data_IF_466772788847
#
_entry.id   IF_466772788847
#
_cell.length_a   1.000
_cell.length_b   1.000
_cell.length_c   1.000
_cell.angle_alpha   90.00
_cell.angle_beta   90.00
_cell.angle_gamma   90.00
#
_symmetry.space_group_name_H-M   'P 1'
#
loop_
_entity.id
_entity.type
_entity.pdbx_description
1 polymer ?
#
# COMPACT_ATOMS: atom_id res chain seq x y z
N UNK A 1 -3.89 -14.22 -29.52
CA UNK A 1 -3.22 -13.50 -28.68
C UNK A 1 -2.98 -14.45 -27.43
N UNK A 2 -1.63 -13.96 -26.41
CA UNK A 2 -1.14 -15.07 -25.33
C UNK A 2 -2.05 -14.70 -24.40
N UNK A 3 -2.74 -15.42 -23.60
CA UNK A 3 -2.92 -15.15 -22.08
C UNK A 3 -1.81 -14.72 -21.40
N UNK A 4 -2.25 -13.53 -20.87
CA UNK A 4 -1.11 -12.80 -19.33
C UNK A 4 -1.42 -12.80 -18.16
N UNK A 5 -0.84 -12.82 -17.39
CA UNK A 5 -0.34 -13.31 -16.17
C UNK A 5 -0.33 -11.35 -15.54
N UNK A 6 -1.67 -11.05 -14.88
CA UNK A 6 -1.54 -9.44 -14.52
C UNK A 6 -1.30 -9.67 -13.15
N UNK A 7 -0.37 -8.83 -12.40
CA UNK A 7 -0.64 -8.65 -10.97
C UNK A 7 -1.34 -7.39 -10.67
N UNK A 8 -2.01 -7.93 -9.61
CA UNK A 8 -2.86 -6.54 -8.98
C UNK A 8 -2.35 -6.07 -7.71
N UNK A 9 -0.64 -6.73 -7.26
CA UNK A 9 0.22 -6.00 -6.33
C UNK A 9 1.66 -6.34 -7.15
N UNK A 10 2.16 -5.41 -7.68
CA UNK A 10 3.06 -5.74 -8.49
C UNK A 10 4.31 -5.68 -8.13
N UNK A 11 4.92 -7.01 -8.83
CA UNK A 11 6.05 -7.23 -8.99
C UNK A 11 7.40 -6.47 -8.12
N UNK A 12 7.67 -5.21 -8.00
CA UNK A 12 8.58 -4.38 -7.47
C UNK A 12 7.98 -4.15 -6.31
N UNK A 13 6.63 -4.25 -5.49
CA UNK A 13 6.79 -3.86 -4.20
C UNK A 13 7.43 -5.64 -3.40
N UNK A 14 6.52 -6.58 -4.25
CA UNK A 14 6.61 -8.29 -3.96
C UNK A 14 7.82 -8.64 -3.55
N UNK A 15 9.16 -7.67 -4.65
CA UNK A 15 10.68 -7.67 -4.23
C UNK A 15 11.09 -7.35 -2.93
N UNK A 16 10.25 -6.24 -2.25
CA UNK A 16 11.03 -6.41 -0.91
C UNK A 16 10.47 -6.90 0.12
N UNK A 17 9.85 -7.86 -0.11
CA UNK A 17 9.61 -9.27 0.78
C UNK A 17 10.36 -10.58 0.17
N UNK A 18 11.15 -10.97 -0.79
CA UNK A 18 11.89 -11.53 -0.78
C UNK A 18 13.05 -12.09 -0.46
N UNK A 19 12.65 -13.15 0.17
CA UNK A 19 13.84 -13.67 1.04
C UNK A 19 14.92 -14.48 0.29
N UNK A 20 15.57 -14.24 -0.73
CA UNK A 20 16.53 -14.69 -2.01
C UNK A 20 17.30 -13.26 -2.10
N UNK A 21 16.96 -12.06 -1.69
CA UNK A 21 17.48 -11.13 -1.76
C UNK A 21 18.55 -11.25 0.06
N UNK A 22 18.07 -11.65 0.65
CA UNK A 22 18.22 -11.56 2.56
C UNK A 22 18.83 -12.91 3.10
N UNK A 23 19.28 -13.72 2.01
CA UNK A 23 19.60 -15.03 2.71
C UNK A 23 20.74 -15.08 3.08
N UNK A 24 21.10 -15.43 4.91
CA UNK A 24 22.47 -15.41 5.16
C UNK A 24 22.47 -16.80 4.62
N UNK A 25 23.61 -16.59 3.64
CA UNK A 25 24.53 -17.49 3.58
C UNK A 25 25.35 -17.32 3.91
N UNK A 26 25.39 -18.77 4.82
CA UNK A 26 26.52 -19.32 6.19
C UNK A 26 28.34 -19.46 4.87
N UNK A 27 28.92 -18.78 5.16
CA UNK A 27 30.27 -18.69 4.34
C UNK A 27 31.07 -20.17 3.96
N UNK A 28 30.06 -21.18 4.91
CA UNK A 28 31.00 -22.53 4.74
C UNK A 28 30.43 -23.04 4.15
N UNK A 29 29.07 -22.71 3.15
CA UNK A 29 28.11 -23.60 2.66
C UNK A 29 29.11 -22.99 1.11
N UNK A 30 29.56 -21.45 0.97
CA UNK A 30 30.31 -21.30 -0.10
C UNK A 30 31.75 -22.59 -0.50
N UNK A 31 32.23 -22.89 0.45
CA UNK A 31 33.57 -23.72 0.46
C UNK A 31 33.13 -25.29 -0.22
N UNK A 32 32.09 -25.79 0.33
CA UNK A 32 31.82 -26.78 -0.08
C UNK A 32 30.83 -27.06 -1.59
N UNK A 33 29.76 -26.00 -1.58
CA UNK A 33 29.42 -26.03 -3.26
C UNK A 33 30.52 -25.89 -4.32
N UNK A 34 31.93 -25.00 -4.00
CA UNK A 34 32.94 -24.56 -5.25
C UNK A 34 33.63 -25.99 -4.65
N UNK A 35 34.08 -27.21 -3.68
CA UNK A 35 34.55 -27.93 -3.99
C UNK A 35 33.35 -29.23 -4.46
N UNK A 36 32.04 -29.06 -4.89
CA UNK A 36 31.44 -30.21 -5.65
C UNK A 36 31.25 -29.49 -7.04
N UNK A 37 31.95 -28.52 -7.18
CA UNK A 37 31.35 -27.92 -8.53
C UNK A 37 32.15 -28.03 -9.48
N UNK A 38 33.45 -27.95 -9.16
CA UNK A 38 34.58 -28.08 -9.81
C UNK A 38 35.05 -29.40 -10.99
N UNK A 39 34.27 -30.21 -10.44
CA UNK A 39 34.51 -31.94 -11.30
C UNK A 39 33.18 -32.23 -12.35
N UNK A 40 32.20 -31.54 -13.22
CA UNK A 40 31.38 -31.66 -13.75
C UNK A 40 31.03 -29.75 -14.80
N UNK A 41 31.33 -30.52 -16.49
CA UNK A 41 30.76 -29.78 -16.82
C UNK A 41 31.51 -28.64 -17.69
N UNK A 42 33.17 -28.53 -18.42
CA UNK A 42 33.01 -27.98 -19.59
C UNK A 42 31.38 -27.72 -20.58
N UNK A 43 30.83 -27.00 -21.16
CA UNK A 43 30.20 -27.02 -22.07
C UNK A 43 28.54 -26.28 -21.70
N UNK A 44 28.18 -25.55 -20.54
CA UNK A 44 27.37 -24.88 -20.69
C UNK A 44 27.27 -23.05 -20.86
N UNK A 45 26.71 -22.76 -21.75
CA UNK A 45 26.45 -21.17 -21.67
C UNK A 45 26.35 -20.35 -20.46
N UNK A 46 26.41 -19.41 -20.15
CA UNK A 46 26.24 -18.31 -19.13
C UNK A 46 24.89 -17.76 -19.59
N UNK A 47 23.85 -18.42 -19.31
CA UNK A 47 22.60 -17.60 -18.93
C UNK A 47 22.06 -17.30 -17.68
N UNK A 48 22.20 -16.02 -17.84
CA UNK A 48 22.33 -15.49 -16.60
C UNK A 48 21.06 -15.87 -15.54
N UNK A 49 21.33 -16.23 -14.33
CA UNK A 49 20.42 -17.17 -13.38
C UNK A 49 19.25 -16.18 -12.75
N UNK A 50 18.00 -15.67 -13.56
CA UNK A 50 17.12 -14.70 -12.92
C UNK A 50 17.27 -14.91 -11.63
N UNK A 51 17.81 -14.75 -10.06
CA UNK A 51 17.18 -15.20 -8.97
C UNK A 51 15.78 -15.79 -9.27
N UNK A 52 15.56 -16.56 -8.35
CA UNK A 52 13.99 -16.82 -8.20
C UNK A 52 13.62 -16.11 -7.16
N UNK A 53 13.28 -15.09 -7.48
CA UNK A 53 12.07 -14.06 -6.71
C UNK A 53 11.20 -14.78 -6.35
N UNK A 54 11.63 -15.02 -5.01
CA UNK A 54 10.76 -16.21 -3.92
C UNK A 54 10.53 -15.20 -2.71
N UNK A 55 8.71 -15.77 -2.17
CA UNK A 55 8.07 -15.09 -1.08
C UNK A 55 8.32 -16.26 -0.55
N UNK A 56 8.27 -15.92 1.45
CA UNK A 56 7.72 -16.66 2.15
C UNK A 56 6.29 -16.17 1.76
N UNK A 57 5.56 -17.53 2.10
CA UNK A 57 4.13 -17.51 2.01
C UNK A 57 2.90 -18.61 2.75
N UNK A 58 1.87 -17.36 3.15
CA UNK A 58 0.69 -18.76 3.73
C UNK A 58 -0.58 -18.87 2.90
N UNK A 59 -0.38 -19.69 2.19
CA UNK A 59 -2.37 -19.99 1.90
C UNK A 59 -2.83 -20.78 2.53
N UNK A 60 -4.17 -19.76 3.54
CA UNK A 60 -5.10 -20.06 3.96
C UNK A 60 -6.28 -21.49 3.40
N UNK A 61 -6.78 -21.39 2.39
CA UNK A 61 -7.56 -21.62 1.74
C UNK A 61 -6.68 -23.13 1.46
N UNK A 62 -5.58 -23.51 1.29
CA UNK A 62 -4.76 -25.05 1.15
C UNK A 62 -4.25 -25.38 3.00
N UNK A 63 -4.13 -23.98 3.56
CA UNK A 63 -3.84 -24.13 5.24
C UNK A 63 -2.13 -25.08 5.06
N UNK A 64 -1.41 -24.06 4.02
CA UNK A 64 0.19 -23.97 3.60
C UNK A 64 1.26 -23.15 4.20
N UNK A 65 1.73 -23.41 5.13
CA UNK A 65 2.79 -22.41 5.15
C UNK A 65 3.92 -22.87 3.98
N UNK A 66 4.50 -22.08 3.11
CA UNK A 66 5.55 -22.28 2.58
C UNK A 66 6.73 -21.20 1.47
N UNK A 67 6.64 -21.26 0.25
CA UNK A 67 7.45 -20.44 -0.36
C UNK A 67 6.21 -20.29 -2.02
N UNK A 68 6.38 -18.99 -2.55
CA UNK A 68 5.53 -18.93 -3.61
C UNK A 68 6.68 -18.16 -4.55
N UNK A 69 6.50 -18.33 -6.00
CA UNK A 69 7.13 -17.38 -7.04
C UNK A 69 6.38 -15.89 -6.67
N UNK A 70 7.36 -14.83 -6.97
CA UNK A 70 6.51 -13.42 -7.34
C UNK A 70 5.88 -13.64 -8.50
N UNK A 71 5.89 -14.23 -9.82
CA UNK A 71 5.55 -14.03 -11.28
C UNK A 71 4.28 -15.30 -10.79
N UNK A 72 3.78 -15.76 -9.84
CA UNK A 72 2.21 -16.18 -9.53
C UNK A 72 1.71 -15.93 -8.49
N UNK A 73 2.05 -14.55 -8.00
CA UNK A 73 1.27 -14.63 -6.71
C UNK A 73 0.77 -13.05 -6.77
N UNK A 74 -0.37 -12.97 -6.43
CA UNK A 74 -1.48 -11.99 -6.38
C UNK A 74 -1.98 -10.93 -8.01
N UNK A 75 -2.07 -12.40 -8.58
CA UNK A 75 -2.48 -11.88 -10.47
C UNK A 75 -3.91 -12.84 -10.50
N UNK A 76 -4.13 -12.30 -11.34
CA UNK A 76 -5.59 -13.03 -12.54
C UNK A 76 -4.60 -13.18 -13.91
N UNK A 77 -5.06 -14.01 -14.98
CA UNK A 77 -5.09 -14.34 -16.39
C UNK A 77 -5.81 -13.32 -17.16
N UNK A 78 -5.50 -12.12 -17.62
CA UNK A 78 -5.86 -11.50 -18.51
C UNK A 78 -7.28 -10.47 -17.86
N UNK A 79 -6.78 -9.68 -16.83
CA UNK A 79 -7.99 -9.02 -15.84
C UNK A 79 -7.54 -7.71 -16.33
N UNK A 80 -6.72 -7.32 -17.57
CA UNK A 80 -6.69 -5.56 -18.34
C UNK A 80 -7.13 -5.70 -19.47
N UNK A 81 -7.59 -7.20 -20.26
CA UNK A 81 -8.34 -7.13 -21.61
C UNK A 81 -9.23 -6.21 -22.10
N UNK A 82 -9.42 -6.01 -23.06
CA UNK A 82 -10.61 -4.81 -22.95
C UNK A 82 -10.76 -5.46 -25.40
N UNK A 83 -11.31 -6.36 -25.03
CA UNK A 83 -12.24 -7.22 -26.11
C UNK A 83 -12.51 -6.08 -26.93
N UNK A 84 -13.49 -5.32 -26.60
CA UNK A 84 -14.23 -4.32 -26.98
C UNK A 84 -13.57 -2.90 -27.52
N UNK A 85 -12.34 -3.02 -27.11
CA UNK A 85 -11.28 -1.62 -28.11
C UNK A 85 -9.96 -2.22 -28.88
N UNK A 86 -10.12 -1.04 -29.58
CA UNK A 86 -9.73 -1.24 -31.03
C UNK A 86 -7.85 -1.88 -30.51
N UNK A 87 -7.39 -1.23 -29.11
CA UNK A 87 -5.82 -1.44 -28.58
C UNK A 87 -6.55 -2.28 -27.38
N UNK A 88 -6.48 -4.00 -27.17
CA UNK A 88 -7.06 -4.33 -26.59
C UNK A 88 -5.99 -4.43 -24.67
N UNK A 89 -4.62 -3.59 -25.36
CA UNK A 89 -4.06 -3.36 -23.94
C UNK A 89 -3.50 -2.51 -23.22
N UNK A 90 -4.84 -1.60 -24.07
CA UNK A 90 -4.37 -0.06 -23.79
C UNK A 90 -4.56 0.23 -21.67
N UNK A 91 -5.25 -0.44 -21.09
CA UNK A 91 -4.63 0.11 -19.73
C UNK A 91 -3.44 -0.47 -19.42
N UNK A 92 -2.82 -1.53 -20.20
CA UNK A 92 -1.85 -2.17 -19.19
C UNK A 92 -0.56 -1.19 -19.53
N UNK A 93 -1.02 -0.80 -20.60
CA UNK A 93 0.39 0.52 -20.84
C UNK A 93 0.71 1.32 -20.42
N UNK A 94 -0.42 2.22 -19.80
CA UNK A 94 -0.59 3.36 -19.09
C UNK A 94 -0.43 2.79 -17.51
N UNK A 95 -0.36 1.56 -17.22
CA UNK A 95 0.00 1.07 -15.77
C UNK A 95 1.26 0.96 -15.68
N UNK A 96 2.19 0.16 -16.40
CA UNK A 96 3.44 -0.05 -16.91
C UNK A 96 4.23 0.98 -16.08
N UNK A 97 3.75 2.37 -17.29
CA UNK A 97 4.22 3.75 -17.24
C UNK A 97 4.30 4.11 -15.58
N UNK A 98 3.06 4.40 -14.87
CA UNK A 98 2.66 4.45 -13.39
C UNK A 98 3.77 3.64 -12.65
N UNK A 99 3.73 2.36 -12.57
CA UNK A 99 4.37 1.34 -12.32
C UNK A 99 5.95 1.79 -12.23
N UNK A 100 6.20 1.98 -13.21
CA UNK A 100 7.64 2.43 -13.85
C UNK A 100 8.19 3.50 -12.54
N UNK A 101 7.56 4.52 -12.55
CA UNK A 101 7.28 5.66 -11.90
C UNK A 101 6.90 5.89 -10.56
N UNK A 102 6.09 5.21 -10.08
CA UNK A 102 6.48 4.64 -8.71
C UNK A 102 7.19 3.66 -8.28
N UNK A 103 7.78 3.03 -8.31
CA UNK A 103 9.21 2.38 -8.27
C UNK A 103 10.62 2.60 -8.00
N UNK A 104 10.88 3.75 -8.42
CA UNK A 104 11.77 4.64 -8.71
C UNK A 104 11.82 5.37 -7.08
N UNK A 105 10.47 6.11 -6.98
CA UNK A 105 9.85 6.65 -5.96
C UNK A 105 9.91 5.81 -4.68
N UNK A 106 9.47 4.78 -4.63
CA UNK A 106 9.48 3.81 -3.65
C UNK A 106 10.86 3.22 -3.79
N UNK A 107 11.69 3.24 -4.27
CA UNK A 107 12.75 2.82 -4.07
C UNK A 107 14.04 3.93 -3.54
N UNK A 108 13.74 4.78 -3.40
CA UNK A 108 14.02 6.13 -3.10
C UNK A 108 13.76 6.13 -1.61
N UNK A 109 12.53 6.21 -1.54
CA UNK A 109 11.95 6.01 0.03
C UNK A 109 12.40 5.00 0.53
N UNK A 110 12.78 3.99 0.10
CA UNK A 110 13.32 2.62 0.63
C UNK A 110 15.00 2.65 0.74
N UNK A 111 15.52 3.18 0.17
CA UNK A 111 16.53 3.34 0.31
C UNK A 111 17.27 4.73 1.54
N UNK A 112 16.67 5.76 1.10
CA UNK A 112 16.46 6.94 2.42
C UNK A 112 16.02 6.29 4.00
N UNK A 113 15.41 5.62 4.03
CA UNK A 113 15.11 4.72 5.22
C UNK A 113 16.12 4.26 6.25
N UNK A 114 17.21 3.81 5.27
CA UNK A 114 18.33 2.97 5.71
C UNK A 114 19.51 4.18 6.49
N UNK A 115 19.58 4.93 5.63
CA UNK A 115 20.54 5.94 6.14
C UNK A 115 20.43 7.19 6.61
N UNK A 116 18.87 7.56 6.27
CA UNK A 116 18.37 8.97 6.81
C UNK A 116 16.81 8.87 7.64
N UNK A 117 16.66 9.84 8.70
CA UNK A 117 15.37 10.35 9.34
C UNK A 117 14.60 10.91 8.47
N UNK A 118 14.52 10.93 6.85
CA UNK A 118 13.63 11.74 6.63
C UNK A 118 13.69 11.46 5.12
N UNK A 119 12.67 12.08 3.84
CA UNK A 119 13.29 11.99 3.02
C UNK A 119 12.43 12.93 2.23
N UNK A 120 12.70 13.87 0.74
CA UNK A 120 12.58 14.81 0.19
C UNK A 120 11.78 14.19 -0.97
N UNK A 121 10.16 14.34 -0.84
CA UNK A 121 9.88 13.87 -2.66
C UNK A 121 9.37 15.65 -3.35
N UNK A 122 9.63 15.98 -5.06
CA UNK A 122 8.78 16.52 -5.40
C UNK A 122 7.74 16.32 -5.50
N UNK A 123 6.66 17.28 -5.50
CA UNK A 123 5.35 17.32 -5.47
C UNK A 123 5.31 16.07 -6.79
N UNK A 124 5.59 16.38 -7.54
CA UNK A 124 5.11 15.74 -9.45
C UNK A 124 5.36 13.89 -8.90
N UNK A 125 6.74 13.61 -8.48
CA UNK A 125 6.81 12.05 -7.70
C UNK A 125 5.53 11.97 -6.71
N UNK A 126 5.49 12.90 -5.93
CA UNK A 126 4.11 12.67 -4.59
C UNK A 126 2.79 12.59 -5.15
N UNK A 127 2.83 13.27 -6.24
CA UNK A 127 1.20 13.24 -7.22
C UNK A 127 1.29 11.55 -7.74
N UNK A 128 2.28 11.22 -8.37
CA UNK A 128 2.64 10.48 -9.27
C UNK A 128 2.67 8.75 -7.97
N UNK A 129 3.34 9.21 -7.54
CA UNK A 129 2.41 8.24 -5.93
C UNK A 129 1.29 8.03 -5.58
N UNK A 130 0.83 8.58 -5.23
CA UNK A 130 -0.54 8.63 -5.00
C UNK A 130 -1.12 8.63 -6.22
N UNK A 131 -1.52 8.81 -7.39
CA UNK A 131 -2.27 7.88 -8.30
C UNK A 131 -2.05 6.49 -8.02
N UNK A 132 -0.78 6.45 -8.23
CA UNK A 132 0.19 4.71 -7.78
C UNK A 132 -0.61 3.86 -6.56
N UNK A 133 -0.94 4.57 -5.59
CA UNK A 133 -1.77 3.94 -4.02
C UNK A 133 -2.71 4.00 -4.82
N UNK A 134 -3.46 4.56 -5.14
CA UNK A 134 -5.11 4.65 -5.62
C UNK A 134 -5.21 3.32 -6.27
N UNK A 135 -4.79 3.52 -7.74
CA UNK A 135 -5.01 2.88 -8.72
C UNK A 135 -4.34 1.26 -8.61
N UNK A 136 -3.84 0.89 -7.42
CA UNK A 136 -3.03 -0.16 -7.30
C UNK A 136 -4.38 -0.39 -6.07
N UNK A 137 -5.37 -0.11 -5.75
CA UNK A 137 -6.17 -0.46 -4.46
C UNK A 137 -6.99 -0.34 -5.38
N UNK A 138 -7.58 0.31 -6.25
CA UNK A 138 -8.94 0.06 -7.02
C UNK A 138 -9.27 -1.09 -8.20
N UNK A 139 -7.98 -1.32 -8.55
CA UNK A 139 -7.56 -2.44 -9.39
C UNK A 139 -7.42 -4.03 -8.81
N UNK A 140 -7.83 -3.74 -7.42
CA UNK A 140 -8.09 -4.92 -6.44
C UNK A 140 -8.76 -6.45 -7.23
N UNK A 141 -8.87 -7.50 -6.68
CA UNK A 141 -9.49 -8.36 -7.18
C UNK A 141 -10.93 -7.97 -6.49
N UNK A 142 -11.49 -7.53 -5.78
CA UNK A 142 -12.64 -7.42 -4.83
C UNK A 142 -13.59 -6.00 -6.32
N UNK A 143 -12.92 -4.91 -6.52
CA UNK A 143 -13.39 -4.41 -7.48
C UNK A 143 -13.43 -5.00 -8.84
N UNK A 144 -12.75 -5.27 -9.40
CA UNK A 144 -12.45 -6.19 -10.42
C UNK A 144 -13.45 -7.21 -10.31
N UNK A 145 -13.90 -8.12 -9.51
CA UNK A 145 -15.03 -9.02 -9.64
C UNK A 145 -16.45 -8.14 -9.26
N UNK A 146 -16.37 -7.19 -8.85
CA UNK A 146 -17.28 -6.20 -8.84
C UNK A 146 -17.95 -5.96 -9.35
N UNK A 147 -17.00 -5.06 -10.70
CA UNK A 147 -17.87 -4.82 -11.84
C UNK A 147 -17.86 -5.81 -13.28
N UNK A 148 -17.12 -7.05 -13.16
CA UNK A 148 -16.92 -8.37 -14.28
C UNK A 148 -18.58 -9.18 -13.45
N UNK A 149 -18.44 -9.39 -12.38
CA UNK A 149 -19.88 -9.57 -11.92
C UNK A 149 -20.77 -8.87 -12.05
N UNK A 150 -21.22 -7.68 -11.95
CA UNK A 150 -22.47 -7.10 -11.81
C UNK A 150 -22.96 -6.65 -10.46
N UNK A 151 -22.10 -7.00 -9.63
CA UNK A 151 -22.19 -7.40 -8.25
C UNK A 151 -22.12 -6.44 -7.31
N UNK A 152 -23.49 -5.24 -7.31
CA UNK A 152 -23.73 -3.95 -6.94
C UNK A 152 -25.33 -4.02 -5.91
N UNK A 153 -24.95 -3.00 -4.78
CA UNK A 153 -26.18 -3.00 -4.25
C UNK A 153 -27.25 -2.22 -5.08
N UNK A 154 -28.35 -2.16 -3.93
CA UNK A 154 -29.46 -1.63 -5.68
C UNK A 154 -29.17 -0.60 -5.75
N UNK A 155 -28.60 0.79 -4.73
CA UNK A 155 -28.71 2.03 -4.92
C UNK A 155 -26.98 2.33 -5.84
N UNK A 156 -26.29 1.53 -5.75
CA UNK A 156 -24.89 1.74 -6.52
C UNK A 156 -25.13 1.18 -7.71
N UNK A 157 -25.70 0.01 -8.01
CA UNK A 157 -26.18 -0.91 -10.04
C UNK A 157 -26.98 0.64 -10.22
N UNK A 158 -28.06 1.65 -9.65
CA UNK A 158 -28.69 2.41 -10.37
C UNK A 158 -27.82 3.62 -11.07
N UNK A 159 -26.94 4.00 -10.15
CA UNK A 159 -25.45 4.94 -10.29
C UNK A 159 -24.98 4.64 -11.51
N UNK A 160 -24.78 3.09 -11.74
CA UNK A 160 -23.25 2.53 -12.70
C UNK A 160 -24.34 2.56 -13.89
N UNK A 161 -25.05 2.02 -14.00
CA UNK A 161 -26.68 2.22 -15.49
C UNK A 161 -27.07 4.08 -15.93
N UNK A 162 -26.88 4.11 -14.96
CA UNK A 162 -27.10 5.47 -15.37
C UNK A 162 -25.73 6.26 -15.67
N UNK A 163 -24.23 6.09 -15.19
CA UNK A 163 -23.23 6.65 -15.86
C UNK A 163 -22.47 5.83 -17.16
N UNK A 164 -23.10 4.62 -16.86
CA UNK A 164 -23.04 3.56 -18.62
C UNK A 164 -23.59 4.68 -19.94
N UNK A 165 -24.87 5.05 -19.59
CA UNK A 165 -25.75 5.64 -20.76
C UNK A 165 -25.40 6.73 -20.56
N UNK A 166 -24.71 8.07 -19.82
CA UNK A 166 -24.00 9.34 -19.96
C UNK A 166 -22.67 9.01 -20.62
N UNK A 167 -21.93 7.76 -20.48
CA UNK A 167 -20.73 7.40 -21.47
C UNK A 167 -20.88 6.76 -22.43
N UNK A 168 -22.01 6.17 -22.72
CA UNK A 168 -22.03 5.26 -23.52
C UNK A 168 -21.78 3.90 -23.70
N UNK A 169 -21.76 3.04 -22.28
CA UNK A 169 -20.87 2.13 -22.28
C UNK A 169 -21.39 1.11 -21.95
N UNK A 170 -21.76 0.07 -22.41
CA UNK A 170 -22.74 -1.07 -22.55
C UNK A 170 -22.31 -2.28 -21.31
N UNK A 171 -21.47 -2.34 -21.06
CA UNK A 171 -21.05 -3.20 -19.66
C UNK A 171 -20.45 -2.29 -18.54
N UNK A 172 -20.81 -2.95 -16.81
CA UNK A 172 -19.61 -2.34 -16.06
C UNK A 172 -18.34 -2.73 -16.27
N UNK A 173 -17.86 -3.54 -16.77
CA UNK A 173 -16.47 -4.18 -16.95
C UNK A 173 -15.84 -2.72 -17.77
N UNK A 174 -16.48 -2.12 -18.53
CA UNK A 174 -15.71 -1.05 -19.41
C UNK A 174 -16.14 0.02 -18.52
N UNK A 175 -16.98 0.11 -17.28
CA UNK A 175 -16.74 1.35 -16.46
C UNK A 175 -15.37 1.77 -15.76
N UNK A 176 -15.34 0.29 -15.18
CA UNK A 176 -13.79 -0.11 -14.23
C UNK A 176 -12.45 0.39 -15.52
N UNK A 177 -12.74 -0.15 -16.47
CA UNK A 177 -11.09 0.30 -17.87
C UNK A 177 -11.47 1.31 -17.74
N UNK A 178 -12.56 2.28 -18.09
CA UNK A 178 -12.47 3.55 -18.14
C UNK A 178 -11.87 4.58 -17.39
N UNK A 179 -12.69 4.21 -16.10
CA UNK A 179 -11.86 4.82 -15.04
C UNK A 179 -10.27 4.52 -14.46
N UNK A 180 -9.79 3.67 -14.85
CA UNK A 180 -8.33 3.54 -14.90
C UNK A 180 -7.68 4.30 -15.59
N UNK A 181 -8.31 4.21 -16.59
CA UNK A 181 -7.86 5.15 -18.23
C UNK A 181 -7.29 6.83 -17.83
N UNK A 182 -9.16 7.15 -17.56
CA UNK A 182 -9.10 8.44 -16.77
C UNK A 182 -8.48 8.87 -15.97
N UNK A 183 -8.10 8.27 -14.88
CA UNK A 183 -7.31 8.32 -13.88
C UNK A 183 -6.14 8.56 -14.25
N UNK A 184 -5.53 7.13 -14.96
CA UNK A 184 -4.20 7.60 -15.08
C UNK A 184 -3.92 9.08 -16.30
N UNK A 185 -4.79 9.41 -17.42
CA UNK A 185 -4.48 9.61 -18.03
C UNK A 185 -4.66 11.33 -17.64
N UNK A 186 -5.63 11.98 -16.91
CA UNK A 186 -5.78 13.23 -16.29
C UNK A 186 -4.65 13.44 -15.30
N UNK A 187 -4.30 14.86 -14.83
CA UNK A 187 -3.68 15.44 -14.22
C UNK A 187 -3.85 14.93 -12.71
N UNK A 188 -3.23 14.84 -11.63
CA UNK A 188 -3.79 14.62 -9.90
C UNK A 188 -4.63 15.68 -9.64
N UNK A 189 -4.50 17.08 -9.96
CA UNK A 189 -5.51 17.79 -9.18
C UNK A 189 -6.20 17.98 -9.44
N UNK A 190 -7.07 17.07 -10.94
CA UNK A 190 -7.80 17.46 -12.25
C UNK A 190 -8.90 16.50 -11.50
N UNK A 191 -8.46 15.06 -11.53
CA UNK A 191 -8.97 13.88 -11.06
C UNK A 191 -10.58 13.88 -10.58
N UNK A 192 -10.68 14.66 -9.50
CA UNK A 192 -11.37 15.04 -8.64
C UNK A 192 -12.74 15.53 -9.30
N UNK A 193 -12.33 15.97 -10.51
CA UNK A 193 -13.42 16.95 -10.99
C UNK A 193 -13.39 16.71 -12.66
N UNK A 194 -12.88 14.95 -12.82
CA UNK A 194 -12.95 14.28 -14.40
C UNK A 194 -14.69 14.08 -13.84
N UNK A 195 -15.84 14.67 -15.07
CA UNK A 195 -17.22 14.12 -15.43
C UNK A 195 -17.00 12.43 -16.12
N UNK A 196 -15.64 12.01 -16.31
CA UNK A 196 -15.62 10.93 -17.04
C UNK A 196 -15.24 9.33 -16.07
N UNK A 197 -14.67 10.13 -14.87
CA UNK A 197 -14.73 9.05 -14.02
C UNK A 197 -15.82 9.10 -13.37
N UNK A 198 -16.43 7.58 -12.92
CA UNK A 198 -17.48 6.94 -11.85
C UNK A 198 -17.76 8.16 -10.73
N UNK A 199 -19.10 8.52 -10.37
CA UNK A 199 -19.20 9.72 -9.53
C UNK A 199 -18.37 9.17 -8.17
N UNK A 200 -18.88 8.30 -8.05
CA UNK A 200 -18.10 7.40 -6.69
C UNK A 200 -16.77 6.96 -6.67
N UNK A 201 -15.93 6.55 -7.19
CA UNK A 201 -14.82 6.43 -7.70
C UNK A 201 -14.02 7.69 -7.15
N UNK A 202 -14.91 8.99 -8.54
CA UNK A 202 -14.17 10.23 -8.09
C UNK A 202 -13.91 10.78 -6.88
N UNK A 203 -15.22 10.38 -6.03
CA UNK A 203 -15.52 11.05 -4.75
C UNK A 203 -14.69 10.24 -3.77
N UNK A 204 -13.91 8.77 -4.20
CA UNK A 204 -13.36 8.24 -3.30
C UNK A 204 -11.74 8.64 -3.42
N UNK A 205 -11.43 9.25 -4.92
CA UNK A 205 -9.98 9.54 -5.44
C UNK A 205 -9.85 10.84 -4.48
N UNK A 206 -10.91 12.03 -4.71
CA UNK A 206 -11.01 13.33 -4.06
C UNK A 206 -10.54 13.18 -2.51
N UNK A 207 -11.54 12.19 -1.59
CA UNK A 207 -11.03 12.30 -0.62
C UNK A 207 -9.77 11.33 0.13
N UNK A 208 -9.33 10.49 -0.77
CA UNK A 208 -8.25 9.68 -0.22
C UNK A 208 -6.99 10.47 -0.95
N UNK A 209 -7.06 10.67 -1.68
CA UNK A 209 -5.67 11.33 -2.69
C UNK A 209 -5.18 12.78 -2.63
N UNK A 210 -6.56 13.57 -2.40
CA UNK A 210 -6.74 14.93 -2.22
C UNK A 210 -6.85 15.40 -0.86
N UNK A 211 -7.83 14.91 0.00
CA UNK A 211 -8.05 15.37 0.86
C UNK A 211 -7.24 14.86 2.45
N UNK A 212 -6.75 13.66 1.93
CA UNK A 212 -5.94 12.89 3.37
C UNK A 212 -4.19 13.28 2.75
N UNK A 213 -3.92 13.48 3.69
CA UNK A 213 -2.09 13.51 4.29
C UNK A 213 -1.54 12.36 4.45
N UNK A 214 -0.15 12.16 3.43
CA UNK A 214 0.86 10.81 3.62
C UNK A 214 1.64 11.07 4.56
N UNK A 215 1.94 10.06 5.24
CA UNK A 215 2.85 9.59 6.81
C UNK A 215 3.34 8.55 5.90
N UNK A 216 5.07 8.61 6.61
CA UNK A 216 5.28 7.23 6.48
C UNK A 216 6.03 6.64 8.02
N UNK A 217 5.13 5.57 8.30
CA UNK A 217 5.68 4.94 9.47
C UNK A 217 6.64 3.58 9.11
N UNK A 218 7.76 3.68 9.98
CA UNK A 218 8.72 2.93 9.91
C UNK A 218 8.44 1.45 11.68
N UNK A 219 8.59 0.24 11.31
CA UNK A 219 8.63 -0.98 11.85
C UNK A 219 9.84 -0.40 12.82
N UNK A 220 9.73 -1.40 14.15
CA UNK A 220 10.99 -1.14 14.85
C UNK A 220 11.65 -2.36 14.50
N UNK A 221 12.94 -2.84 15.15
CA UNK A 221 13.89 -3.51 14.91
C UNK A 221 13.54 -4.86 14.73
N UNK A 222 12.88 -4.98 15.81
CA UNK A 222 12.15 -6.47 16.29
C UNK A 222 10.50 -6.47 15.60
N UNK A 223 10.45 -6.22 15.09
CA UNK A 223 8.62 -6.04 14.27
C UNK A 223 8.92 -6.09 12.70
N UNK A 224 7.77 -6.59 12.23
CA UNK A 224 7.44 -6.65 10.71
C UNK A 224 5.84 -6.51 10.14
N UNK A 225 5.56 -5.68 9.00
CA UNK A 225 4.44 -5.60 8.59
C UNK A 225 4.35 -6.70 7.57
N UNK A 226 3.16 -7.10 7.45
CA UNK A 226 2.57 -8.19 6.45
C UNK A 226 2.20 -7.75 5.37
N UNK A 227 1.86 -8.39 4.31
CA UNK A 227 1.09 -8.26 3.45
C UNK A 227 -0.07 -9.11 2.88
N UNK A 228 -1.34 -9.13 2.82
CA UNK A 228 -2.11 -9.83 2.14
C UNK A 228 -2.98 -9.66 0.81
N UNK A 229 -3.47 -10.60 0.04
CA UNK A 229 -4.00 -10.38 -1.29
C UNK A 229 -5.37 -9.39 -1.12
N UNK A 230 -5.72 -8.93 -0.16
CA UNK A 230 -6.41 -7.67 -0.55
C UNK A 230 -5.96 -6.53 0.84
N UNK A 231 -4.76 -6.43 1.20
CA UNK A 231 -3.95 -5.78 2.44
C UNK A 231 -3.70 -4.44 2.07
N UNK A 232 -3.56 -4.41 0.60
CA UNK A 232 -2.89 -3.07 -0.28
C UNK A 232 -4.01 -1.90 0.18
N UNK A 233 -4.25 -0.76 0.77
CA UNK A 233 -4.63 0.30 0.59
C UNK A 233 -6.19 -0.37 2.01
N UNK A 234 -5.46 -1.86 2.38
CA UNK A 234 -6.82 -1.41 3.87
C UNK A 234 -6.58 -0.60 4.57
N UNK A 235 -8.00 -0.14 5.81
CA UNK A 235 -8.55 0.72 5.88
C UNK A 235 -8.41 0.21 7.43
N UNK A 236 -8.95 1.32 8.37
CA UNK A 236 -9.83 1.81 9.71
C UNK A 236 -10.28 2.36 9.42
N UNK A 237 -11.59 2.42 10.62
CA UNK A 237 -12.58 3.54 10.28
C UNK A 237 -13.68 3.24 10.84
N UNK A 238 -14.94 3.60 10.54
CA UNK A 238 -16.21 3.81 11.24
C UNK A 238 -17.16 3.73 10.15
N UNK A 239 -17.94 2.64 10.61
CA UNK A 239 -19.63 2.59 9.52
C UNK A 239 -20.50 2.61 10.32
N UNK A 240 -21.83 2.84 9.99
CA UNK A 240 -23.15 3.13 10.40
C UNK A 240 -24.34 3.34 9.71
N UNK A 241 -25.28 4.30 10.13
CA UNK A 241 -26.28 4.56 9.99
C UNK A 241 -26.69 5.83 10.82
N UNK A 242 -26.97 7.02 9.52
CA UNK A 242 -27.40 8.72 10.18
C UNK A 242 -27.80 8.52 9.29
N UNK A 243 -29.40 9.52 9.71
CA UNK A 243 -30.29 9.47 9.07
C UNK A 243 -31.15 8.41 8.27
N UNK A 244 -30.95 7.54 8.46
CA UNK A 244 -30.97 6.09 7.92
C UNK A 244 -30.75 5.70 6.54
N UNK A 245 -29.91 6.37 6.05
CA UNK A 245 -29.09 5.88 5.19
C UNK A 245 -27.33 5.43 5.98
N UNK A 246 -26.74 4.56 5.34
CA UNK A 246 -25.15 4.33 5.55
C UNK A 246 -24.45 5.21 4.94
N UNK A 247 -23.25 5.01 6.26
CA UNK A 247 -22.24 6.11 6.20
C UNK A 247 -21.20 5.44 6.05
N UNK A 248 -19.81 5.78 5.94
CA UNK A 248 -18.34 5.17 6.26
C UNK A 248 -17.62 6.37 6.36
N UNK A 249 -16.77 6.13 7.37
CA UNK A 249 -15.54 6.84 7.39
C UNK A 249 -14.27 6.60 7.63
N UNK A 250 -13.56 7.15 6.76
CA UNK A 250 -12.04 6.33 7.09
C UNK A 250 -11.27 7.39 7.43
N UNK A 251 -10.47 6.43 8.83
CA UNK A 251 -9.80 7.10 9.24
C UNK A 251 -7.89 6.88 9.21
N UNK A 252 -7.70 5.57 8.42
CA UNK A 252 -5.88 5.59 8.28
C UNK A 252 -6.00 4.54 7.08
N UNK A 253 -5.74 4.77 6.29
CA UNK A 253 -5.62 3.80 4.92
C UNK A 253 -4.13 3.24 5.23
N UNK A 254 -3.58 2.07 4.81
CA UNK A 254 -2.35 1.50 4.93
C UNK A 254 -2.37 0.92 3.52
N UNK A 255 -0.78 1.44 3.29
CA UNK A 255 0.09 0.86 2.20
C UNK A 255 1.25 0.09 2.34
N UNK A 256 1.13 -0.97 2.54
CA UNK A 256 2.30 -1.52 3.29
C UNK A 256 3.74 -2.40 1.92
N UNK A 257 4.89 -0.91 2.02
CA UNK A 257 5.76 -1.11 0.47
C UNK A 257 6.97 -1.67 0.99
N UNK A 258 7.41 -2.52 2.14
CA UNK A 258 8.29 -3.55 2.30
C UNK A 258 7.89 -3.77 4.26
N UNK A 259 8.64 -4.55 4.60
CA UNK A 259 8.14 -5.40 6.38
C UNK A 259 9.00 -4.17 7.12
N UNK A 260 9.49 -3.03 6.58
CA UNK A 260 9.78 -2.11 7.78
C UNK A 260 9.43 -0.89 6.87
N UNK A 261 8.32 -0.40 6.03
CA UNK A 261 8.08 0.77 5.58
C UNK A 261 6.54 0.36 5.89
N UNK A 262 5.53 1.09 6.16
CA UNK A 262 3.90 1.58 5.69
C UNK A 262 3.81 3.17 5.48
N UNK A 263 3.08 3.30 4.01
CA UNK A 263 2.43 4.40 3.56
C UNK A 263 1.10 4.90 4.22
N UNK A 264 0.81 5.91 5.23
CA UNK A 264 -0.38 5.64 5.75
C UNK A 264 -1.07 7.40 5.41
N UNK A 265 -2.39 6.85 5.07
CA UNK A 265 -2.98 8.22 4.55
C UNK A 265 -3.96 8.61 5.68
N UNK A 266 -3.85 9.83 5.87
CA UNK A 266 -5.15 10.16 7.50
C UNK A 266 -5.44 11.27 7.34
N UNK A 267 -7.06 11.62 7.45
CA UNK A 267 -7.40 12.82 6.92
C UNK A 267 -7.30 13.93 7.63
N UNK A 268 -7.01 15.32 7.32
CA UNK A 268 -6.37 16.57 7.65
C UNK A 268 -6.79 16.71 9.20
N UNK A 269 -8.09 16.82 9.31
CA UNK A 269 -8.09 16.80 11.41
C UNK A 269 -7.04 16.06 12.17
N UNK A 270 -6.10 14.91 11.77
CA UNK A 270 -5.25 14.15 12.31
C UNK A 270 -4.13 15.16 12.16
N UNK A 271 -3.92 15.93 11.60
CA UNK A 271 -2.71 17.13 11.87
C UNK A 271 -2.74 17.95 13.00
N UNK A 272 -1.57 17.60 13.50
CA UNK A 272 -1.07 18.61 14.85
C UNK A 272 -1.80 20.13 14.55
N UNK A 273 -1.31 20.51 13.64
CA UNK A 273 -1.72 22.13 13.35
C UNK A 273 -2.97 22.48 13.18
N UNK A 274 -4.00 21.12 12.67
CA UNK A 274 -5.23 21.52 12.04
C UNK A 274 -6.11 21.40 13.46
N UNK A 275 -5.72 19.96 14.36
CA UNK A 275 -6.62 19.78 15.88
C UNK A 275 -7.94 19.30 15.74
N UNK A 276 -8.35 18.56 14.89
CA UNK A 276 -10.12 18.59 15.06
C UNK A 276 -10.20 17.54 14.99
N UNK A 277 -9.90 16.46 15.27
CA UNK A 277 -9.79 15.02 15.43
C UNK A 277 -11.43 14.65 16.47
N UNK A 278 -11.93 15.59 17.95
CA UNK A 278 -12.47 15.57 18.47
C UNK A 278 -14.54 15.73 17.99
N UNK A 279 -13.97 16.95 17.30
CA UNK A 279 -15.27 17.42 16.06
C UNK A 279 -15.30 16.02 15.39
N UNK A 280 -14.36 15.65 14.28
CA UNK A 280 -14.42 14.73 13.32
C UNK A 280 -15.19 12.91 14.02
N UNK A 281 -14.57 12.78 15.75
CA UNK A 281 -15.48 11.61 16.14
C UNK A 281 -16.68 11.49 16.25
N UNK A 282 -17.33 13.08 16.93
CA UNK A 282 -18.61 13.57 17.39
C UNK A 282 -19.30 13.35 15.86
N UNK A 283 -19.14 14.25 15.00
CA UNK A 283 -19.94 13.89 13.68
C UNK A 283 -20.00 12.67 13.22
N UNK A 284 -19.38 11.48 13.26
CA UNK A 284 -19.19 10.22 13.19
C UNK A 284 -19.51 9.08 14.24
N UNK A 285 -20.65 9.35 15.39
CA UNK A 285 -20.99 8.44 16.25
C UNK A 285 -20.18 8.28 17.29
N UNK A 286 -19.09 9.48 17.49
CA UNK A 286 -18.17 8.97 18.59
C UNK A 286 -17.65 7.66 18.82
N UNK A 287 -17.27 7.19 17.92
CA UNK A 287 -16.14 6.46 17.55
C UNK A 287 -15.08 6.57 17.23
N UNK A 288 -14.02 6.24 18.31
CA UNK A 288 -12.92 6.98 18.06
C UNK A 288 -11.71 6.02 16.90
N UNK A 289 -10.31 6.30 16.50
CA UNK A 289 -9.49 5.82 15.69
C UNK A 289 -8.99 4.91 16.72
N UNK A 290 -8.58 3.43 16.77
CA UNK A 290 -7.30 2.98 17.33
C UNK A 290 -6.19 2.95 17.11
N UNK A 291 -5.71 4.25 16.34
CA UNK A 291 -4.54 4.61 16.14
C UNK A 291 -4.50 6.32 16.74
N UNK A 292 -5.55 6.71 17.43
CA UNK A 292 -5.72 7.69 17.76
C UNK A 292 -3.93 8.63 18.24
N UNK A 293 -3.54 7.43 19.14
CA UNK A 293 -2.26 7.41 19.78
C UNK A 293 -1.33 7.37 18.90
N UNK A 294 -1.25 6.73 17.60
CA UNK A 294 -0.12 7.34 16.89
C UNK A 294 0.25 7.93 16.03
N UNK A 295 1.50 8.59 15.52
CA UNK A 295 1.76 9.90 15.35
C UNK A 295 1.48 9.54 14.33
N UNK A 296 1.10 11.01 13.51
CA UNK A 296 0.80 11.74 12.72
C UNK A 296 1.40 13.04 11.93
N UNK A 297 2.90 13.14 11.81
CA UNK A 297 3.44 14.17 11.29
C UNK A 297 3.07 14.32 9.61
N UNK A 298 2.88 15.53 9.55
CA UNK A 298 2.63 15.91 8.41
C UNK A 298 3.42 16.75 7.38
N UNK A 299 4.01 16.22 6.27
CA UNK A 299 4.82 16.97 5.25
C UNK A 299 5.58 18.19 5.45
N UNK A 300 6.37 18.38 5.62
CA UNK A 300 6.72 19.94 5.68
C UNK A 300 6.57 20.56 4.09
N UNK A 301 6.05 21.34 3.70
CA UNK A 301 6.45 21.71 2.00
C UNK A 301 7.37 22.96 2.53
N UNK A 302 7.99 22.99 1.20
CA UNK A 302 9.14 23.90 0.93
C UNK A 302 8.41 24.12 -0.57
N UNK A 303 7.39 25.52 -0.98
CA UNK A 303 7.25 25.96 -2.04
C UNK A 303 8.72 26.40 -3.36
N UNK A 304 8.64 26.17 -4.12
CA UNK A 304 9.22 27.12 -5.17
C UNK A 304 8.59 28.07 -5.83
N UNK A 305 9.08 29.71 -4.82
CA UNK A 305 8.47 30.65 -5.93
C UNK A 305 8.70 31.90 -5.14
N UNK A 306 8.50 33.08 -5.58
CA UNK A 306 8.91 34.57 -4.61
C UNK A 306 7.48 34.56 -4.00
N UNK A 307 7.38 35.21 -2.92
CA UNK A 307 6.26 35.92 -2.30
C UNK A 307 6.69 37.30 -3.15
N UNK A 308 5.36 37.63 -3.70
CA UNK A 308 5.39 38.51 -4.28
C UNK A 308 4.15 39.18 -3.35
N UNK A 309 5.08 40.37 -2.53
CA UNK A 309 4.34 41.49 -1.40
C UNK A 309 3.98 42.03 -2.03
N UNK A 310 3.00 41.80 -3.18
CA UNK A 310 2.58 43.22 -3.52
C UNK A 310 1.17 43.28 -4.42
N UNK A 311 0.37 42.53 -3.50
CA UNK A 311 -1.15 41.74 -3.92
C UNK A 311 -2.01 41.91 -2.69
N UNK A 312 -1.48 42.92 -2.13
CA UNK A 312 -2.67 43.22 -0.95
C UNK A 312 -3.71 43.63 -1.83
N UNK A 313 -4.77 42.72 -2.23
CA UNK A 313 -6.30 43.28 -2.70
C UNK A 313 -7.66 42.25 -2.28
N UNK A 314 -8.23 43.29 -1.65
CA UNK A 314 -9.74 43.07 -1.05
C UNK A 314 -10.18 41.57 -0.81
N UNK A 315 -10.26 41.31 0.20
CA UNK A 315 -11.19 40.24 0.27
C UNK A 315 -12.33 40.44 0.70
N UNK A 316 -12.99 39.95 -0.79
CA UNK A 316 -14.54 39.53 -0.72
C UNK A 316 -14.26 37.81 -0.70
N UNK A 317 -14.82 37.78 0.28
CA UNK A 317 -15.59 36.53 0.34
C UNK A 317 -16.37 35.84 -0.15
N UNK A 318 -16.41 34.56 -0.69
CA UNK A 318 -17.76 34.28 -1.34
C UNK A 318 -18.73 33.81 -0.28
N UNK A 319 -19.57 33.56 0.08
CA UNK A 319 -20.60 33.08 0.86
C UNK A 319 -21.06 31.91 0.35
N UNK A 320 -20.76 31.17 0.70
CA UNK A 320 -21.23 29.37 0.31
C UNK A 320 -21.94 28.75 1.23
N UNK A 321 -23.39 28.83 1.23
CA UNK A 321 -23.69 28.15 1.79
C UNK A 321 -24.10 26.20 2.22
N UNK A 322 -23.69 25.85 3.29
CA UNK A 322 -23.92 24.58 3.57
C UNK A 322 -24.51 23.95 3.67
N UNK A 323 -25.15 23.16 2.69
CA UNK A 323 -25.74 22.18 2.63
C UNK A 323 -25.42 20.62 2.79
N UNK A 324 -24.43 20.35 2.69
CA UNK A 324 -24.08 18.61 3.06
C UNK A 324 -22.45 18.65 3.65
N UNK A 325 -22.57 17.52 3.99
CA UNK A 325 -21.71 17.32 5.20
C UNK A 325 -20.15 16.72 4.92
N UNK A 326 -20.09 16.85 3.41
CA UNK A 326 -18.91 16.39 2.55
C UNK A 326 -18.01 17.61 2.23
N UNK A 327 -18.86 18.90 2.32
CA UNK A 327 -18.85 20.44 1.96
C UNK A 327 -17.27 20.89 2.98
N UNK A 328 -17.48 20.68 4.20
CA UNK A 328 -16.43 21.39 5.09
C UNK A 328 -15.41 20.85 5.04
N UNK A 329 -14.46 19.84 4.67
CA UNK A 329 -13.30 19.89 4.13
C UNK A 329 -12.89 19.93 2.70
N UNK A 330 -13.68 20.23 2.01
CA UNK A 330 -14.11 20.84 0.71
C UNK A 330 -13.75 22.45 0.93
N UNK A 331 -14.59 22.68 1.66
CA UNK A 331 -14.51 24.42 2.00
C UNK A 331 -12.84 24.61 2.06
N UNK A 332 -12.28 23.67 3.59
CA UNK A 332 -11.06 23.91 3.88
C UNK A 332 -10.08 23.83 2.60
N UNK A 333 -10.36 22.96 1.76
CA UNK A 333 -9.08 22.88 0.69
C UNK A 333 -9.34 23.38 -0.30
N UNK A 334 -10.47 24.45 -0.66
CA UNK A 334 -10.31 25.45 -1.94
C UNK A 334 -10.17 26.62 -0.87
N UNK A 335 -10.26 26.84 -0.30
CA UNK A 335 -9.44 27.98 1.29
C UNK A 335 -7.97 27.74 0.95
N UNK A 336 -7.92 26.51 1.10
CA UNK A 336 -5.99 26.45 1.17
C UNK A 336 -5.27 26.50 -0.05
N UNK A 337 -6.05 26.20 -1.17
CA UNK A 337 -5.31 26.69 -2.59
C UNK A 337 -5.55 28.05 -2.94
N UNK A 338 -7.46 28.73 -2.50
CA UNK A 338 -7.60 30.13 -3.02
C UNK A 338 -6.66 30.93 -1.59
N UNK A 339 -5.90 30.71 -0.51
CA UNK A 339 -4.89 31.28 0.39
C UNK A 339 -3.82 30.98 -0.64
N UNK A 340 -3.23 30.08 -1.31
CA UNK A 340 -2.03 29.59 -1.67
C UNK A 340 -1.56 30.93 -2.80
N UNK A 341 -2.72 30.74 -3.46
CA UNK A 341 -2.94 31.85 -5.14
C UNK A 341 -3.06 33.24 -4.69
N UNK A 342 -3.66 33.35 -2.97
CA UNK A 342 -3.81 34.58 -2.80
C UNK A 342 -2.35 35.58 -2.15
N UNK A 343 -1.55 34.35 -1.78
CA UNK A 343 -0.06 34.80 -1.19
C UNK A 343 0.88 34.73 -2.63
N UNK A 344 0.35 34.57 -3.39
CA UNK A 344 1.37 34.71 -5.01
C UNK A 344 1.93 33.18 -5.23
N UNK A 345 1.72 32.29 -4.18
CA UNK A 345 2.57 30.79 -4.27
C UNK A 345 1.76 30.12 -5.25
N UNK A 346 2.44 29.95 -6.51
CA UNK A 346 1.69 28.71 -7.18
C UNK A 346 2.17 27.46 -6.95
N UNK A 347 1.68 26.09 -7.36
CA UNK A 347 1.80 25.06 -7.08
C UNK A 347 3.01 24.86 -8.20
N UNK A 348 4.34 24.55 -7.77
CA UNK A 348 5.00 23.78 -8.89
C UNK A 348 5.27 22.72 -8.56
N UNK A 349 5.78 21.80 -9.68
CA UNK A 349 6.01 20.57 -10.19
C UNK A 349 7.33 20.10 -9.27
N UNK A 350 8.45 21.41 -8.57
CA UNK A 350 9.54 20.84 -8.10
C UNK A 350 8.98 20.95 -6.74
N UNK A 351 7.86 21.83 -6.56
CA UNK A 351 7.82 21.94 -4.63
C UNK A 351 8.45 20.72 -3.92
N UNK A 352 8.74 20.93 -2.73
CA UNK A 352 9.57 20.09 -2.07
C UNK A 352 8.78 19.61 -0.80
N UNK A 353 8.71 18.24 -0.61
CA UNK A 353 7.90 18.14 0.59
C UNK A 353 9.14 16.94 1.41
N UNK A 354 8.85 17.23 2.48
CA UNK A 354 9.88 16.71 3.31
C UNK A 354 9.27 15.87 4.51
N UNK A 355 9.15 14.44 4.42
CA UNK A 355 8.72 13.31 5.21
C UNK A 355 9.56 12.83 6.26
N UNK A 356 9.15 12.49 7.35
CA UNK A 356 9.78 12.35 8.39
C UNK A 356 9.66 10.49 8.41
N UNK A 357 10.87 9.73 8.83
CA UNK A 357 10.64 8.12 8.57
C UNK A 357 10.19 8.16 10.59
N UNK A 358 8.84 7.69 10.44
CA UNK A 358 8.58 7.55 11.46
C UNK A 358 8.69 6.16 12.75
N UNK A 359 9.21 5.88 13.32
CA UNK A 359 9.61 4.62 14.23
C UNK A 359 8.33 4.56 15.25
N UNK A 360 7.96 3.57 14.52
CA UNK A 360 6.15 3.35 15.41
C UNK A 360 6.37 2.20 16.78
N UNK A 361 5.75 1.99 17.93
CA UNK A 361 6.26 1.24 18.42
C UNK A 361 5.19 -0.30 18.12
N UNK A 362 5.61 -1.56 18.68
CA UNK A 362 5.42 -2.75 18.38
C UNK A 362 3.78 -3.03 18.79
N UNK A 363 3.42 -2.12 19.35
CA UNK A 363 1.82 -2.58 19.56
C UNK A 363 0.88 -1.32 18.35
N UNK A 364 1.21 -0.57 17.61
CA UNK A 364 0.69 0.04 16.59
C UNK A 364 1.28 -0.65 14.97
N UNK A 365 2.38 -1.29 15.13
CA UNK A 365 2.71 -2.39 13.90
C UNK A 365 1.76 -3.35 14.14
N UNK A 366 1.56 -4.08 15.33
CA UNK A 366 0.51 -5.29 15.56
C UNK A 366 -0.50 -4.75 15.36
N UNK A 367 -1.10 -3.55 15.21
CA UNK A 367 -2.71 -3.17 15.19
C UNK A 367 -2.78 -3.14 13.63
N UNK A 368 -1.85 -2.73 12.89
CA UNK A 368 -2.00 -2.54 11.65
C UNK A 368 -1.54 -3.88 10.71
N UNK A 369 -0.88 -4.94 10.92
CA UNK A 369 -1.04 -6.50 10.84
C UNK A 369 -2.08 -6.84 11.40
N UNK A 370 -3.26 -6.58 12.93
CA UNK A 370 -3.99 -7.32 12.77
C UNK A 370 -5.63 -7.11 12.15
N UNK A 371 -5.41 -5.51 11.30
CA UNK A 371 -6.37 -5.25 10.70
C UNK A 371 -6.87 -5.67 9.02
N UNK A 372 -4.79 -6.09 8.52
CA UNK A 372 -4.74 -7.11 7.53
C UNK A 372 -4.70 -8.38 7.41
N UNK A 373 -4.89 -8.97 8.40
CA UNK A 373 -5.49 -10.26 9.06
C UNK A 373 -6.89 -10.51 9.38
N UNK A 374 -7.87 -9.50 9.51
CA UNK A 374 -8.88 -9.35 9.77
C UNK A 374 -9.99 -9.69 8.23
N UNK A 375 -9.55 -8.51 7.40
CA UNK A 375 -9.85 -8.38 5.97
C UNK A 375 -9.90 -9.82 5.47
N UNK A 376 -9.35 -10.64 5.87
CA UNK A 376 -9.28 -11.86 5.27
C UNK A 376 -9.91 -12.67 4.49
N UNK A 377 -10.74 -13.32 3.52
CA UNK A 377 -11.39 -13.86 3.09
C UNK A 377 -10.93 -15.53 3.06
N UNK A 378 -11.81 -16.27 2.93
CA UNK A 378 -10.85 -17.65 3.10
C UNK A 378 -10.00 -17.79 1.94
N UNK A 379 -9.77 -16.98 0.28
CA UNK A 379 -8.65 -17.45 -0.56
C UNK A 379 -7.10 -16.41 -0.05
N UNK A 380 -7.25 -16.36 1.17
CA UNK A 380 -5.96 -15.65 1.75
C UNK A 380 -4.78 -15.87 1.15
N UNK A 381 -3.88 -15.57 0.53
CA UNK A 381 -2.53 -15.16 0.19
C UNK A 381 -1.81 -14.34 1.40
N UNK A 382 -1.12 -14.65 2.18
CA UNK A 382 -0.57 -13.88 3.37
C UNK A 382 1.59 -14.12 2.70
N UNK A 383 2.25 -12.98 2.57
CA UNK A 383 3.13 -12.65 2.52
C UNK A 383 3.84 -11.82 3.69
N UNK A 384 5.02 -12.66 4.07
CA UNK A 384 5.60 -12.43 5.24
C UNK A 384 7.35 -12.31 4.59
N UNK A 385 7.95 -11.96 5.56
CA UNK A 385 9.58 -11.77 5.69
C UNK A 385 10.55 -13.01 6.62
N UNK A 386 10.11 -12.95 7.87
CA UNK A 386 10.59 -13.66 8.76
C UNK A 386 9.23 -14.71 9.48
N UNK A 387 9.28 -15.50 9.98
CA UNK A 387 9.41 -16.65 10.81
C UNK A 387 8.42 -16.02 11.91
N UNK A 388 9.66 -15.93 12.47
CA UNK A 388 9.89 -15.34 14.33
C UNK A 388 8.38 -14.27 14.38
N UNK A 389 8.85 -13.19 13.75
CA UNK A 389 7.65 -12.08 13.59
C UNK A 389 6.57 -12.29 13.17
N UNK A 390 6.04 -13.00 11.97
CA UNK A 390 4.96 -13.58 11.46
C UNK A 390 4.50 -14.08 12.99
N UNK A 391 5.59 -15.12 13.38
CA UNK A 391 4.67 -15.96 14.80
C UNK A 391 4.55 -14.91 16.10
N UNK A 392 4.95 -13.57 16.02
CA UNK A 392 4.84 -13.15 16.96
C UNK A 392 3.63 -12.16 16.93
N UNK A 393 3.15 -11.94 15.29
CA UNK A 393 1.99 -11.07 15.35
C UNK A 393 1.10 -11.94 15.62
N UNK A 394 0.69 -13.15 15.13
CA UNK A 394 -0.20 -13.86 15.53
C UNK A 394 -0.58 -14.46 17.08
N UNK A 395 0.22 -14.74 17.69
CA UNK A 395 0.17 -14.84 18.84
C UNK A 395 -0.42 -13.23 20.22
N UNK A 396 0.02 -12.06 19.45
CA UNK A 396 -0.56 -11.25 19.65
C UNK A 396 -2.30 -10.88 19.38
N UNK A 397 -2.21 -11.20 17.64
CA UNK A 397 -3.21 -10.94 17.15
C UNK A 397 -4.40 -11.95 17.59
N UNK A 398 -3.94 -13.15 18.50
CA UNK A 398 -4.91 -13.90 19.07
C UNK A 398 -5.31 -13.30 20.68
N UNK A 399 -4.10 -13.07 21.14
CA UNK A 399 -4.02 -12.25 22.75
C UNK A 399 -4.87 -10.93 22.62
N UNK A 400 -4.98 -9.98 22.06
CA UNK A 400 -5.05 -8.68 22.47
C UNK A 400 -6.26 -7.98 21.68
N UNK A 401 -6.47 -8.79 20.25
CA UNK A 401 -7.52 -8.20 19.34
C UNK A 401 -8.98 -8.85 19.77
N UNK A 402 -9.78 -7.75 19.87
CA UNK A 402 -10.90 -8.12 21.13
C UNK A 402 -12.07 -7.47 20.11
N UNK A 403 -12.04 -7.87 18.47
CA UNK A 403 -13.05 -7.39 17.47
C UNK A 403 -13.68 -8.48 17.49
N UNK A 404 -15.20 -8.57 16.98
CA UNK A 404 -16.34 -10.11 16.94
C UNK A 404 -16.54 -11.03 15.79
N UNK A 405 -15.18 -10.44 14.98
CA UNK A 405 -15.16 -11.65 13.70
C UNK A 405 -13.83 -11.94 13.32
N UNK A 406 -12.73 -11.92 14.54
CA UNK A 406 -11.93 -12.60 14.56
C UNK A 406 -12.06 -13.59 14.37
N UNK A 407 -10.55 -13.61 12.63
CA UNK A 407 -10.24 -15.44 12.02
C UNK A 407 -9.49 -15.80 12.75
N UNK A 408 -9.17 -17.37 12.66
CA UNK A 408 -8.29 -18.43 13.55
C UNK A 408 -7.44 -18.67 12.79
N UNK A 409 -6.29 -18.46 13.28
CA UNK A 409 -5.09 -18.68 12.73
C UNK A 409 -4.49 -19.67 13.70
N UNK A 410 -4.90 -20.78 14.82
CA UNK A 410 -4.68 -21.21 15.09
C UNK A 410 -3.73 -22.47 14.63
N UNK A 411 -4.00 -23.01 13.23
CA UNK A 411 -3.05 -24.09 12.49
C UNK A 411 -1.53 -23.23 11.85
N UNK A 412 -1.79 -21.82 11.46
CA UNK A 412 -0.92 -21.26 11.42
C UNK A 412 0.23 -21.17 12.31
N UNK A 413 -0.07 -20.39 13.61
CA UNK A 413 0.46 -20.43 14.98
C UNK A 413 1.26 -21.59 15.31
N UNK A 414 0.54 -22.88 14.95
CA UNK A 414 1.07 -24.22 15.40
C UNK A 414 2.20 -24.53 13.92
N UNK A 415 1.98 -24.29 13.14
CA UNK A 415 3.35 -24.52 11.74
C UNK A 415 4.16 -23.88 11.99
N UNK A 416 4.35 -22.48 12.16
CA UNK A 416 5.14 -21.62 12.64
C UNK A 416 5.77 -21.78 14.03
N UNK A 417 5.04 -22.43 15.12
CA UNK A 417 6.29 -22.73 16.05
C UNK A 417 6.81 -24.09 16.27
N UNK A 418 6.36 -25.09 14.87
CA UNK A 418 7.40 -26.03 14.24
C UNK A 418 8.65 -25.52 14.22
N UNK A 419 8.29 -24.53 12.50
CA UNK A 419 9.06 -24.51 11.71
C UNK A 419 10.64 -23.78 12.68
N UNK A 420 10.31 -22.89 13.65
CA UNK A 420 11.28 -22.12 14.91
C UNK A 420 11.32 -23.29 15.51
N UNK A 421 11.10 -24.32 15.76
CA UNK A 421 11.72 -25.17 16.52
C UNK A 421 13.06 -26.02 15.73
N UNK A 422 12.34 -26.50 14.63
CA UNK A 422 13.30 -27.11 13.40
C UNK A 422 14.54 -26.14 12.86
N UNK A 423 14.02 -24.85 13.03
CA UNK A 423 15.52 -24.21 12.52
C UNK A 423 16.77 -23.76 13.96
N UNK A 424 15.83 -24.07 15.05
CA UNK A 424 17.05 -24.07 16.26
C UNK A 424 17.38 -25.18 16.33
N UNK A 425 16.77 -26.50 16.33
CA UNK A 425 17.24 -27.89 16.47
C UNK A 425 18.46 -27.53 14.79
N UNK A 426 18.65 -27.76 13.91
CA UNK A 426 19.51 -27.14 13.23
C UNK A 426 20.88 -26.49 13.48
N UNK A 427 20.43 -25.41 13.72
CA UNK A 427 21.19 -24.23 13.91
C UNK A 427 22.27 -25.04 15.06
N UNK A 428 21.79 -25.52 16.10
CA UNK A 428 22.07 -26.16 17.77
C UNK A 428 22.92 -27.27 16.70
N UNK A 429 22.87 -28.24 15.79
CA UNK A 429 23.29 -29.56 15.66
C UNK A 429 24.53 -28.93 14.43
N UNK A 430 24.33 -27.51 13.73
CA UNK A 430 25.61 -26.87 13.02
C UNK A 430 26.39 -26.46 14.13
N UNK A 431 26.17 -25.66 14.76
CA UNK A 431 26.89 -25.26 15.55
C UNK A 431 28.20 -26.83 16.78
N UNK A 432 27.14 -27.68 16.62
CA UNK A 432 27.95 -28.72 17.62
C UNK A 432 28.36 -29.63 16.64
N UNK A 433 28.55 -29.37 15.14
CA UNK A 433 29.97 -30.08 14.14
C UNK A 433 30.81 -29.07 14.28
N UNK A 434 30.77 -27.86 14.73
CA UNK A 434 31.82 -26.64 14.71
C UNK A 434 33.08 -27.27 15.68
N UNK A 435 34.94 -27.47 14.86
CA UNK A 435 36.15 -28.07 15.87
C UNK A 435 35.87 -26.99 16.90
N UNK A 436 36.15 -27.50 17.95
CA UNK A 436 36.06 -26.18 19.18
C UNK A 436 37.90 -25.23 19.10
N UNK A 437 38.28 -25.35 18.02
CA UNK A 437 39.93 -24.84 17.72
C UNK A 437 39.82 -24.24 16.96
N UNK A 438 38.40 -23.39 15.87
CA UNK A 438 38.18 -22.55 14.97
C UNK A 438 38.25 -21.48 15.75
N UNK A 439 38.74 -20.38 15.99
CA UNK A 439 38.65 -18.76 15.95
C UNK A 439 38.37 -17.85 14.72
N UNK A 440 36.91 -17.47 14.58
CA UNK A 440 36.73 -16.94 13.44
C UNK A 440 35.86 -16.00 13.84
N UNK A 441 36.89 -14.70 13.12
CA UNK A 441 36.63 -13.13 13.26
C UNK A 441 35.24 -13.04 12.52
N UNK A 442 34.64 -12.66 13.18
CA UNK A 442 32.99 -12.22 12.31
C UNK A 442 33.43 -10.56 11.92
N UNK A 443 33.27 -10.52 10.27
CA UNK A 443 33.36 -9.75 9.63
C UNK A 443 31.87 -9.42 8.89
N UNK A 444 31.02 -8.84 9.24
CA UNK A 444 30.01 -8.55 7.99
C UNK A 444 30.18 -7.37 7.23
N UNK A 445 29.98 -8.07 5.89
CA UNK A 445 30.11 -7.24 4.78
C UNK A 445 29.23 -7.10 4.18
N UNK A 446 28.34 -5.74 3.89
CA UNK A 446 26.85 -6.15 2.99
C UNK A 446 27.96 -6.23 1.74
N UNK A 447 26.87 -7.18 0.54
CA UNK A 447 27.38 -6.68 -1.17
C UNK A 447 26.28 -5.74 -1.17
N UNK A 448 27.14 -4.94 -1.85
CA UNK A 448 26.20 -4.30 -3.12
C UNK A 448 25.33 -4.71 -4.37
#
# INVERSE_FOLDING_TARGET
MSSQYHHYIPRFLLRNFAIDKYERIFEGNIKQQQRKGQRKNKGFKKESRRKAEILQTYDREKDQLGTSLIGETYGYRDMYKDFNNKDVMHVEERLSKLEGIASKTIKYILKESQEQNQVVLFRKNLEDLRKFIFIMNYRNDNRWRQFTGDNFDPITKLMVKDFMQQQNLKRPEEVWLQNIREILDTPHHEVKDNMKIFKVDRDEYKHRMVECFLIIWQAGENDEFIVTSNGFGIFEGVSGTSFGLPFGFVYHLFYVISPKLVLVLCPSPFRKEVGKTEILYKRFGGQRSIFENAPHPAAIPKHVGRVNTSCSGSSNEPKFNITNGTDILDWKFHKFDAALKANGIERRWNDEFTFSFVKINSATVHLVNAILLNEVKPDLVLTFFSHSYLYKTIVKYHKDYKDSVKKDFTNLKKKLRTELNRTHEDDLHLRKNIPASSTFMWNVREMN
#
